data_IF_508727832448
#
_entry.id   IF_508727832448
#
_cell.length_a   1.000
_cell.length_b   1.000
_cell.length_c   1.000
_cell.angle_alpha   90.00
_cell.angle_beta   90.00
_cell.angle_gamma   90.00
#
_symmetry.space_group_name_H-M   'P 1'
#
loop_
_entity.id
_entity.type
_entity.pdbx_description
1 polymer ?
#
# COMPACT_ATOMS: atom_id res chain seq x y z
N UNK A 1 -11.57 -15.55 6.22
CA UNK A 1 -12.18 -14.09 6.76
C UNK A 1 -11.21 -12.74 6.91
N UNK A 2 -11.18 -11.90 6.05
CA UNK A 2 -10.20 -11.05 5.95
C UNK A 2 -11.34 -9.64 6.63
N UNK A 3 -10.98 -9.82 7.86
CA UNK A 3 -11.44 -8.73 8.42
C UNK A 3 -10.91 -7.30 7.69
N UNK A 4 -12.25 -6.48 7.01
CA UNK A 4 -11.81 -5.30 6.87
C UNK A 4 -11.74 -4.25 7.77
N UNK A 5 -10.30 -4.31 8.27
CA UNK A 5 -10.18 -3.78 9.09
C UNK A 5 -10.30 -1.68 8.51
N UNK A 6 -10.92 -0.95 9.12
CA UNK A 6 -11.55 0.48 8.46
C UNK A 6 -10.08 1.00 8.97
N UNK A 7 -10.26 1.90 7.58
CA UNK A 7 -9.02 2.89 7.04
C UNK A 7 -8.77 3.86 8.65
N UNK A 8 -9.31 4.08 8.91
CA UNK A 8 -9.06 4.53 10.31
C UNK A 8 -8.58 4.19 11.80
N UNK A 9 -9.03 2.52 11.71
CA UNK A 9 -8.53 1.79 12.57
C UNK A 9 -6.61 1.73 12.57
N UNK A 10 -6.43 1.82 11.23
CA UNK A 10 -5.12 1.12 10.57
C UNK A 10 -4.24 2.65 10.79
N UNK A 11 -5.19 3.97 10.53
CA UNK A 11 -4.46 5.23 11.32
C UNK A 11 -4.34 5.36 12.36
N UNK A 12 -5.13 4.90 13.11
CA UNK A 12 -5.08 4.87 14.56
C UNK A 12 -3.38 3.80 15.15
N UNK A 13 -3.62 2.59 14.90
CA UNK A 13 -2.19 1.96 14.65
C UNK A 13 -0.78 2.18 14.25
N UNK A 14 -1.08 2.74 13.28
CA UNK A 14 0.19 3.80 12.98
C UNK A 14 0.06 4.80 14.03
N UNK A 15 -0.32 5.33 14.28
CA UNK A 15 -0.29 6.58 15.25
C UNK A 15 0.19 5.84 16.76
N UNK A 16 0.08 5.08 17.38
CA UNK A 16 0.06 3.73 18.69
C UNK A 16 1.54 3.52 18.61
N UNK A 17 1.84 3.25 17.56
CA UNK A 17 3.29 2.92 16.47
C UNK A 17 4.04 3.93 17.03
N UNK A 18 4.11 4.76 16.31
CA UNK A 18 4.46 6.15 16.36
C UNK A 18 4.83 6.46 17.85
N UNK A 19 3.73 7.14 18.69
CA UNK A 19 3.92 6.84 19.69
C UNK A 19 5.17 5.97 20.64
N UNK A 20 4.66 4.55 20.88
CA UNK A 20 5.49 4.14 21.46
C UNK A 20 6.63 4.22 21.34
N UNK A 21 7.24 4.60 19.87
CA UNK A 21 8.75 4.74 18.91
C UNK A 21 9.25 6.33 19.63
N UNK A 22 8.28 6.83 19.94
CA UNK A 22 9.05 8.11 20.38
C UNK A 22 8.92 8.01 21.86
N UNK A 23 8.27 7.54 22.88
CA UNK A 23 8.83 6.85 24.34
C UNK A 23 9.71 5.96 24.25
N UNK A 24 10.02 5.40 23.28
CA UNK A 24 11.22 4.19 23.69
C UNK A 24 12.64 5.37 23.23
N UNK A 25 12.61 6.31 22.54
CA UNK A 25 13.40 7.62 22.32
C UNK A 25 13.69 8.47 23.44
N UNK A 26 12.67 8.65 24.16
CA UNK A 26 13.04 9.26 25.34
C UNK A 26 14.06 8.91 26.58
N UNK A 27 13.87 7.30 26.70
CA UNK A 27 14.59 6.78 27.29
C UNK A 27 16.12 6.13 26.69
N UNK A 28 16.48 5.99 25.57
CA UNK A 28 17.45 5.34 24.60
C UNK A 28 18.73 6.22 24.85
N UNK A 29 19.76 5.81 25.06
CA UNK A 29 20.96 6.06 25.44
C UNK A 29 22.10 6.05 24.12
N UNK A 30 21.67 4.79 23.50
CA UNK A 30 23.11 4.61 22.34
C UNK A 30 22.82 5.86 21.31
N UNK A 31 23.81 5.95 20.63
CA UNK A 31 23.40 6.79 19.35
C UNK A 31 22.90 6.01 18.58
N UNK A 32 23.43 4.66 18.41
CA UNK A 32 22.81 3.87 17.26
C UNK A 32 21.43 3.05 17.29
N UNK A 33 21.07 3.09 18.73
CA UNK A 33 19.06 3.10 19.23
C UNK A 33 18.59 4.57 18.93
N UNK A 34 18.83 5.51 18.92
CA UNK A 34 18.81 6.81 19.04
C UNK A 34 18.31 7.24 17.29
N UNK A 35 19.38 6.83 16.79
CA UNK A 35 19.23 6.91 14.92
C UNK A 35 18.69 5.96 14.17
N UNK A 36 18.39 4.77 14.93
CA UNK A 36 17.30 3.30 14.21
C UNK A 36 15.93 4.24 14.62
N UNK A 37 15.81 4.48 16.19
CA UNK A 37 14.07 5.14 16.51
C UNK A 37 14.21 6.15 15.69
N UNK A 38 14.64 7.04 15.36
CA UNK A 38 14.75 8.11 14.35
C UNK A 38 13.98 7.80 13.19
N UNK A 39 14.70 7.13 12.17
CA UNK A 39 14.48 6.67 10.98
C UNK A 39 13.46 5.91 11.35
N UNK A 40 12.54 4.87 12.09
CA UNK A 40 11.97 4.04 12.20
C UNK A 40 10.61 5.35 12.62
N UNK A 41 10.96 6.41 13.59
CA UNK A 41 9.55 7.00 13.45
C UNK A 41 9.08 7.61 12.35
N UNK A 42 10.13 8.21 11.61
CA UNK A 42 10.30 9.39 10.40
C UNK A 42 9.85 8.43 9.20
N UNK A 43 9.79 7.67 9.73
CA UNK A 43 9.26 6.38 7.87
C UNK A 43 7.73 5.86 8.75
N UNK A 44 7.47 5.95 9.68
CA UNK A 44 6.09 5.64 10.24
C UNK A 44 5.14 7.03 10.35
N UNK A 45 5.53 7.89 10.34
CA UNK A 45 5.21 9.32 9.80
C UNK A 45 4.53 9.48 8.79
N UNK A 46 5.51 9.07 7.67
CA UNK A 46 5.60 9.15 6.37
C UNK A 46 4.48 8.27 5.65
N UNK A 47 4.62 7.39 6.13
CA UNK A 47 3.22 5.98 5.94
C UNK A 47 2.17 6.57 6.39
N UNK A 48 2.10 6.94 7.82
CA UNK A 48 0.72 7.58 8.03
C UNK A 48 0.25 8.79 7.16
N UNK A 49 1.20 9.18 6.84
CA UNK A 49 0.42 10.59 5.94
C UNK A 49 0.22 9.75 3.97
N UNK A 50 0.80 9.04 3.76
CA UNK A 50 0.44 8.43 2.64
C UNK A 50 -1.03 7.34 3.09
N UNK A 51 -1.23 6.84 3.89
CA UNK A 51 -2.53 6.41 4.52
C UNK A 51 -3.36 6.83 4.46
N UNK A 52 -3.89 8.61 5.17
CA UNK A 52 -4.41 9.32 5.53
C UNK A 52 -5.03 10.35 4.29
N UNK A 53 -3.70 10.26 2.89
CA UNK A 53 -4.18 10.58 1.71
C UNK A 53 -5.10 9.87 0.73
N UNK A 54 -4.59 8.39 1.07
CA UNK A 54 -5.63 7.61 0.44
C UNK A 54 -6.73 7.33 0.98
N UNK A 55 -7.08 7.28 2.20
CA UNK A 55 -8.20 7.85 3.35
C UNK A 55 -8.99 8.57 2.68
N UNK A 56 -8.61 9.96 2.38
CA UNK A 56 -9.21 11.09 1.57
C UNK A 56 -9.50 10.95 0.30
N UNK A 57 -9.14 9.67 -0.63
CA UNK A 57 -9.72 9.55 -1.43
C UNK A 57 -8.55 10.54 -2.66
N UNK A 58 -7.33 10.89 -2.46
CA UNK A 58 -6.20 11.83 -2.62
C UNK A 58 -5.12 10.40 -3.40
N UNK A 59 -4.77 10.79 -4.40
CA UNK A 59 -3.49 10.13 -4.82
C UNK A 59 -2.43 10.40 -4.37
N UNK A 60 -1.76 9.63 -3.45
CA UNK A 60 -0.39 10.03 -2.59
C UNK A 60 1.04 10.47 -3.50
N UNK A 61 1.80 11.26 -3.17
CA UNK A 61 3.11 11.32 -4.59
C UNK A 61 3.77 10.24 -3.83
N UNK A 62 4.70 10.54 -5.50
CA UNK A 62 5.36 9.30 -5.49
C UNK A 62 6.73 9.72 -4.48
N UNK A 63 7.28 11.03 -3.97
CA UNK A 63 8.12 11.30 -3.27
C UNK A 63 7.65 11.52 -1.95
N UNK A 64 8.27 10.95 -0.61
CA UNK A 64 8.30 11.51 0.49
C UNK A 64 8.29 13.10 0.55
N UNK A 65 9.40 13.52 0.10
CA UNK A 65 9.22 14.89 0.62
C UNK A 65 7.79 15.95 0.11
N UNK A 66 6.93 15.20 -0.83
CA UNK A 66 5.85 16.02 -1.06
C UNK A 66 4.75 15.31 -0.57
N UNK A 67 4.45 14.69 0.45
CA UNK A 67 3.59 14.23 1.36
C UNK A 67 3.05 15.27 2.46
N UNK A 68 3.98 16.41 3.04
CA UNK A 68 3.04 17.21 3.59
C UNK A 68 2.97 18.27 2.87
N UNK A 69 2.89 18.89 1.05
CA UNK A 69 1.95 19.70 0.41
C UNK A 69 1.24 19.15 0.32
N UNK A 70 1.58 17.52 0.03
CA UNK A 70 0.30 17.32 -0.15
C UNK A 70 -0.98 17.34 0.48
N UNK A 71 -1.09 16.77 1.55
CA UNK A 71 -1.30 16.79 3.36
C UNK A 71 -2.12 18.52 3.47
N UNK A 72 -0.94 19.37 2.88
CA UNK A 72 -1.77 20.70 3.56
C UNK A 72 -2.68 21.05 2.42
N UNK A 73 -2.13 20.48 1.08
CA UNK A 73 -3.31 21.03 0.08
C UNK A 73 -4.99 20.46 0.30
N UNK A 74 -4.86 18.95 0.84
CA UNK A 74 -6.61 18.36 1.39
C UNK A 74 -6.80 19.07 2.43
N UNK A 75 -6.06 20.05 3.84
CA UNK A 75 -6.63 20.78 4.47
C UNK A 75 -6.05 19.52 5.77
N UNK A 76 -5.29 19.09 5.57
CA UNK A 76 -4.92 17.62 6.97
C UNK A 76 -4.08 19.01 7.83
N UNK A 77 -3.04 19.30 7.59
CA UNK A 77 -1.46 19.73 8.08
C UNK A 77 -2.00 21.23 7.06
N UNK A 78 -1.43 22.42 9.02
CA UNK A 78 -0.93 23.80 8.50
C UNK A 78 0.37 23.54 7.34
N UNK A 79 0.66 24.89 6.69
CA UNK A 79 1.65 24.86 6.42
C UNK A 79 2.92 24.55 7.19
N UNK A 80 2.87 25.19 8.50
CA UNK A 80 4.33 24.84 9.44
C UNK A 80 4.66 23.47 9.34
N UNK A 81 3.60 22.62 9.53
CA UNK A 81 3.85 21.08 9.99
C UNK A 81 3.60 21.00 8.85
N UNK A 82 3.41 20.95 7.79
CA UNK A 82 3.60 20.39 6.36
C UNK A 82 5.33 20.20 6.07
N UNK A 83 5.54 21.59 6.44
CA UNK A 83 6.85 22.02 5.80
C UNK A 83 7.80 21.31 7.03
N UNK A 84 7.92 21.16 8.57
CA UNK A 84 8.56 19.84 9.23
C UNK A 84 8.71 18.59 8.51
N UNK A 85 7.33 18.20 7.92
CA UNK A 85 7.15 17.12 7.87
C UNK A 85 8.23 16.74 6.28
N UNK A 86 8.25 17.53 5.36
CA UNK A 86 9.29 17.61 4.38
C UNK A 86 10.51 17.60 4.79
N UNK A 87 10.91 18.51 6.07
CA UNK A 87 12.34 18.45 6.57
C UNK A 87 12.74 16.75 7.15
N UNK A 88 11.61 16.10 7.89
CA UNK A 88 11.90 14.96 8.25
C UNK A 88 12.07 13.76 7.28
N UNK A 89 11.30 13.89 5.91
CA UNK A 89 11.17 13.71 4.87
C UNK A 89 12.59 12.95 4.20
N UNK A 90 13.53 14.58 4.02
CA UNK A 90 15.28 15.06 3.66
C UNK A 90 15.79 13.70 5.28
N UNK A 91 15.79 14.17 6.45
CA UNK A 91 16.26 14.22 7.43
C UNK A 91 16.45 12.28 7.04
N UNK A 92 15.55 11.60 6.95
CA UNK A 92 15.30 9.73 7.17
C UNK A 92 15.91 9.40 5.80
N UNK A 93 16.55 10.26 4.38
CA UNK A 93 16.98 10.17 3.61
C UNK A 93 18.85 9.73 4.05
N UNK A 94 18.82 11.24 4.81
CA UNK A 94 20.69 11.40 5.22
C UNK A 94 20.72 10.08 5.94
N UNK A 95 19.89 10.04 6.90
CA UNK A 95 20.08 8.88 7.57
C UNK A 95 20.14 7.61 7.20
N UNK A 96 19.44 7.59 5.98
CA UNK A 96 19.50 5.75 5.52
C UNK A 96 21.01 5.93 4.53
N UNK A 97 21.27 6.86 3.93
CA UNK A 97 22.00 7.14 3.00
C UNK A 97 23.47 7.94 3.32
N UNK A 98 23.66 8.71 4.33
CA UNK A 98 24.70 9.47 4.51
C UNK A 98 25.42 8.95 5.78
N UNK A 99 26.23 7.94 5.90
CA UNK A 99 26.81 7.03 6.76
C UNK A 99 28.14 8.26 7.13
N UNK A 100 28.46 8.94 6.48
CA UNK A 100 29.67 9.51 6.73
C UNK A 100 29.55 11.52 7.17
N UNK A 101 28.23 11.84 6.64
CA UNK A 101 27.90 13.09 6.94
C UNK A 101 27.14 13.49 8.63
N UNK A 102 26.73 12.82 9.12
CA UNK A 102 25.78 13.46 10.63
C UNK A 102 26.94 13.38 11.32
N UNK A 103 26.89 14.39 12.06
CA UNK A 103 28.01 14.57 13.58
C UNK A 103 26.89 13.60 14.67
N UNK A 104 27.36 13.10 15.32
CA UNK A 104 26.52 12.27 16.22
C UNK A 104 26.00 13.10 17.39
N UNK A 105 26.93 14.48 17.54
CA UNK A 105 26.38 15.05 18.79
C UNK A 105 25.14 15.68 18.35
N UNK A 106 24.43 16.10 16.64
CA UNK A 106 23.56 16.97 16.12
C UNK A 106 21.87 15.56 16.01
N UNK A 107 22.47 14.68 16.18
CA UNK A 107 21.32 13.80 15.94
C UNK A 107 20.64 13.40 17.84
N UNK A 108 21.93 13.75 18.42
CA UNK A 108 21.41 13.54 19.96
C UNK A 108 20.63 14.54 20.43
N UNK A 109 21.18 15.91 19.71
CA UNK A 109 20.59 17.11 20.43
C UNK A 109 19.06 17.37 19.82
N UNK A 110 18.86 16.83 18.70
CA UNK A 110 17.55 16.99 17.53
C UNK A 110 16.08 15.91 18.18
N UNK A 111 17.11 14.89 18.73
CA UNK A 111 16.16 13.77 18.55
C UNK A 111 14.88 13.72 19.33
N UNK A 112 14.61 14.22 20.64
CA UNK A 112 13.94 14.75 21.18
C UNK A 112 12.48 15.59 20.81
N UNK A 113 12.92 16.32 20.61
CA UNK A 113 12.17 17.49 18.87
C UNK A 113 12.25 16.58 17.90
N UNK A 114 12.47 15.92 17.68
CA UNK A 114 11.91 15.26 16.32
C UNK A 114 10.83 13.80 16.46
N UNK A 115 11.17 13.43 17.96
CA UNK A 115 9.76 12.62 18.53
C UNK A 115 8.83 13.05 18.59
N UNK A 116 8.94 13.98 19.17
CA UNK A 116 7.87 15.43 19.65
C UNK A 116 7.16 15.76 18.20
N UNK A 117 7.89 16.32 17.83
CA UNK A 117 7.29 16.72 16.01
C UNK A 117 6.38 15.43 15.49
N UNK A 118 7.04 14.55 15.60
CA UNK A 118 6.50 13.25 14.48
C UNK A 118 5.46 13.04 15.32
N UNK A 119 4.98 12.82 16.32
CA UNK A 119 3.98 12.10 17.14
C UNK A 119 2.94 13.64 17.02
N UNK A 120 3.32 14.72 17.70
CA UNK A 120 2.31 15.81 17.12
C UNK A 120 1.22 15.86 15.82
N UNK A 121 2.42 15.60 14.56
CA UNK A 121 2.22 16.02 13.61
C UNK A 121 1.20 14.78 13.40
N UNK A 122 1.98 13.74 13.87
CA UNK A 122 0.83 12.30 13.78
C UNK A 122 -0.91 12.03 14.33
N UNK A 123 -0.59 12.99 15.00
CA UNK A 123 -2.16 13.48 16.13
C UNK A 123 -2.63 14.27 15.31
N UNK A 124 -2.72 15.40 14.56
CA UNK A 124 -2.82 15.70 13.61
C UNK A 124 -3.38 15.06 12.22
N UNK A 125 -2.76 14.50 11.64
CA UNK A 125 -3.10 14.03 11.18
C UNK A 125 -4.24 12.69 10.80
N UNK A 126 -4.15 12.21 12.32
CA UNK A 126 -5.65 11.41 11.94
C UNK A 126 -6.54 12.19 13.15
N UNK A 127 -6.89 12.98 13.79
CA UNK A 127 -7.96 13.77 14.23
C UNK A 127 -8.68 14.75 13.32
N UNK A 128 -7.11 14.85 12.25
CA UNK A 128 -8.28 15.70 10.65
C UNK A 128 -9.06 14.52 9.56
N UNK A 129 -8.41 13.13 9.66
CA UNK A 129 -9.31 12.19 9.28
C UNK A 129 -10.49 11.96 9.94
N UNK A 130 -10.58 12.05 10.98
CA UNK A 130 -11.50 11.26 12.00
C UNK A 130 -12.82 12.71 11.88
N UNK A 131 -12.58 13.40 11.76
CA UNK A 131 -13.34 14.73 11.83
C UNK A 131 -13.96 14.95 10.32
N UNK A 132 -13.78 14.07 9.28
CA UNK A 132 -14.40 14.01 8.00
C UNK A 132 -15.61 12.97 8.11
N UNK A 133 -15.44 12.51 9.07
CA UNK A 133 -16.64 11.31 9.55
C UNK A 133 -16.84 10.34 8.69
N UNK A 134 -16.21 10.10 7.34
CA UNK A 134 -15.92 9.05 6.56
C UNK A 134 -15.06 8.04 6.28
N UNK A 135 -14.93 6.74 6.65
CA UNK A 135 -13.77 5.87 6.41
C UNK A 135 -14.14 5.57 4.83
N UNK A 136 -13.17 6.03 3.71
CA UNK A 136 -13.79 6.55 2.30
C UNK A 136 -13.36 4.78 2.14
N UNK A 137 -14.33 4.37 0.97
CA UNK A 137 -14.10 2.94 0.64
C UNK A 137 -12.29 2.94 0.32
N UNK A 138 -11.86 1.58 0.92
CA UNK A 138 -9.95 1.51 0.66
C UNK A 138 -10.33 0.73 -1.14
N UNK A 139 -8.92 0.72 -1.83
CA UNK A 139 -9.24 0.17 -3.11
C UNK A 139 -9.28 -1.10 -3.45
N UNK A 140 -9.71 -2.12 -2.39
CA UNK A 140 -10.85 -2.96 -2.43
C UNK A 140 -12.27 -2.84 -2.54
N UNK A 141 -12.40 -2.14 -2.02
CA UNK A 141 -13.96 -1.61 -2.03
C UNK A 141 -14.51 -1.04 -3.47
N UNK A 142 -13.56 -0.07 -3.54
CA UNK A 142 -13.60 0.60 -4.89
C UNK A 142 -13.81 -0.01 -6.47
N UNK A 143 -12.63 -1.14 -6.48
CA UNK A 143 -12.56 -1.84 -7.64
C UNK A 143 -13.58 -2.94 -7.26
N UNK A 144 -14.22 -3.24 -5.46
CA UNK A 144 -15.58 -3.94 -5.94
C UNK A 144 -16.65 -3.61 -6.39
N UNK A 145 -16.52 -2.19 -5.81
CA UNK A 145 -17.94 -1.52 -7.13
C UNK A 145 -18.37 -0.99 -7.76
N UNK A 146 -16.94 -1.21 -8.67
CA UNK A 146 -16.79 -0.96 -10.59
C UNK A 146 -16.88 -2.80 -11.16
N UNK A 147 -16.56 -3.50 -10.10
CA UNK A 147 -16.57 -5.23 -10.63
C UNK A 147 -17.48 -5.80 -10.66
N UNK A 148 -18.90 -4.91 -9.60
CA UNK A 148 -19.75 -5.60 -9.18
C UNK A 148 -21.30 -5.97 -10.25
N UNK A 149 -21.18 -7.32 -10.45
CA UNK A 149 -22.00 -7.51 -11.70
C UNK A 149 -21.21 -7.79 -12.94
N UNK A 150 -20.05 -7.42 -13.02
CA UNK A 150 -19.82 -7.32 -14.64
C UNK A 150 -18.77 -8.73 -14.79
N UNK A 151 -18.56 -8.97 -13.41
CA UNK A 151 -17.46 -10.29 -13.74
C UNK A 151 -17.92 -11.62 -12.53
N UNK A 152 -17.28 -12.34 -12.61
CA UNK A 152 -17.60 -13.74 -12.14
C UNK A 152 -16.87 -13.65 -10.86
N UNK A 153 -15.59 -13.51 -11.26
CA UNK A 153 -14.30 -13.48 -10.10
C UNK A 153 -13.22 -12.43 -10.19
N UNK A 154 -12.92 -11.87 -9.49
CA UNK A 154 -11.92 -10.65 -9.34
C UNK A 154 -10.91 -11.08 -7.94
N UNK A 155 -9.71 -10.62 -8.34
CA UNK A 155 -8.65 -10.79 -7.29
C UNK A 155 -7.82 -9.64 -7.46
N UNK A 156 -7.32 -8.69 -6.55
CA UNK A 156 -6.53 -8.41 -6.29
C UNK A 156 -5.15 -8.78 -5.83
N UNK A 157 -3.78 -8.53 -6.59
CA UNK A 157 -2.96 -9.82 -6.51
C UNK A 157 -1.36 -8.75 -6.57
N UNK A 158 -0.31 -9.26 -6.92
CA UNK A 158 1.26 -8.70 -7.32
C UNK A 158 1.70 -7.72 -5.76
N UNK A 159 1.99 -6.69 -6.39
CA UNK A 159 2.80 -5.49 -4.72
C UNK A 159 1.53 -5.04 -4.14
N UNK A 160 0.64 -4.40 -4.50
CA UNK A 160 -0.14 -3.91 -4.31
C UNK A 160 -0.95 -4.86 -3.01
N UNK A 161 -1.53 -6.15 -3.37
CA UNK A 161 -1.99 -7.30 -2.76
C UNK A 161 -0.85 -7.30 -1.32
N UNK A 162 0.58 -7.30 -1.80
CA UNK A 162 1.47 -7.47 -0.44
C UNK A 162 1.75 -6.54 0.49
N UNK A 163 0.65 -5.64 -0.22
CA UNK A 163 0.94 -3.78 1.17
C UNK A 163 2.05 -3.08 0.61
N UNK A 164 2.19 -3.02 -0.66
CA UNK A 164 3.33 -2.27 -1.13
C UNK A 164 1.83 -0.68 -1.46
N UNK A 165 2.35 -0.12 -0.74
CA UNK A 165 1.39 1.29 -1.07
C UNK A 165 1.94 1.83 -1.86
N UNK A 166 3.22 2.17 -1.44
CA UNK A 166 3.70 3.15 -2.71
C UNK A 166 4.67 3.04 -3.92
N UNK A 167 4.40 1.50 -4.13
CA UNK A 167 5.19 1.06 -5.13
C UNK A 167 4.47 -0.05 -5.72
N UNK A 168 4.27 -0.33 -7.24
CA UNK A 168 3.59 -1.41 -7.88
C UNK A 168 2.05 -0.80 -8.42
N UNK A 169 1.79 -1.38 -9.17
CA UNK A 169 0.64 -1.69 -9.77
C UNK A 169 -0.97 -2.03 -9.76
N UNK A 170 -1.72 -1.21 -9.73
CA UNK A 170 -2.94 -2.48 -9.25
C UNK A 170 -2.81 -3.41 -10.47
N UNK A 171 -2.51 -5.07 -9.61
CA UNK A 171 -3.09 -6.09 -10.76
C UNK A 171 -4.54 -6.50 -10.19
N UNK A 172 -4.80 -6.40 -11.37
CA UNK A 172 -6.61 -7.23 -11.15
C UNK A 172 -7.03 -8.10 -11.58
N UNK A 173 -6.85 -9.08 -11.36
CA UNK A 173 -7.57 -10.39 -12.12
C UNK A 173 -8.59 -10.44 -11.97
N UNK A 174 -9.85 -10.63 -13.70
CA UNK A 174 -10.52 -10.91 -13.83
C UNK A 174 -11.34 -12.13 -14.57
N UNK A 175 -12.47 -13.01 -14.44
CA UNK A 175 -12.92 -14.00 -14.94
C UNK A 175 -14.76 -13.44 -15.18
N UNK A 176 -14.34 -13.22 -16.42
CA UNK A 176 -15.69 -13.12 -16.93
C UNK A 176 -16.64 -13.99 -17.72
N UNK A 177 -18.18 -14.06 -17.67
CA UNK A 177 -18.95 -14.83 -18.81
C UNK A 177 -19.04 -14.63 -19.65
N UNK A 178 -18.69 -16.00 -21.00
CA UNK A 178 -18.34 -15.69 -22.36
C UNK A 178 -17.07 -15.48 -22.24
N UNK A 179 -16.05 -15.10 -21.65
CA UNK A 179 -14.52 -14.79 -22.32
C UNK A 179 -14.33 -12.99 -22.11
N UNK A 180 -12.88 -12.98 -22.35
CA UNK A 180 -11.94 -11.63 -21.96
C UNK A 180 -12.29 -10.72 -23.77
N UNK A 181 -13.13 -9.90 -23.96
CA UNK A 181 -13.07 -9.26 -25.32
C UNK A 181 -12.09 -8.02 -25.07
N UNK A 182 -11.01 -7.47 -26.02
CA UNK A 182 -10.32 -6.34 -25.65
C UNK A 182 -11.11 -5.15 -25.05
N UNK A 183 -12.28 -4.82 -25.53
CA UNK A 183 -12.84 -4.00 -25.46
C UNK A 183 -13.40 -4.02 -24.35
N UNK A 184 -14.14 -4.95 -23.83
CA UNK A 184 -14.75 -5.44 -22.39
C UNK A 184 -13.51 -5.09 -21.21
N UNK A 185 -12.03 -5.37 -21.43
CA UNK A 185 -11.07 -5.41 -20.49
C UNK A 185 -10.58 -4.06 -20.19
N UNK A 186 -10.75 -3.36 -21.56
CA UNK A 186 -9.92 -1.79 -21.27
C UNK A 186 -11.42 -1.04 -21.04
N UNK A 187 -12.44 -1.23 -20.96
CA UNK A 187 -13.54 -0.42 -20.05
C UNK A 187 -13.27 -0.93 -18.71
N UNK A 188 -12.78 -1.95 -18.52
CA UNK A 188 -13.11 -2.33 -16.47
C UNK A 188 -11.59 -1.31 -16.29
N UNK A 189 -10.62 -1.50 -17.45
CA UNK A 189 -9.31 -0.91 -16.96
C UNK A 189 -9.46 0.73 -16.62
N UNK A 190 -10.36 1.54 -17.33
CA UNK A 190 -10.64 2.89 -18.00
C UNK A 190 -11.18 3.19 -16.20
N UNK A 191 -12.53 2.04 -16.20
CA UNK A 191 -13.65 2.73 -14.89
C UNK A 191 -12.61 2.10 -13.57
N UNK A 192 -11.58 1.23 -13.85
CA UNK A 192 -10.59 1.04 -12.48
C UNK A 192 -9.78 2.14 -12.04
N UNK A 193 -8.90 2.93 -13.00
CA UNK A 193 -8.35 4.08 -13.42
C UNK A 193 -8.95 4.94 -12.80
N UNK A 194 -10.17 5.40 -13.18
CA UNK A 194 -10.78 6.45 -12.64
C UNK A 194 -11.45 6.09 -10.97
N UNK A 195 -12.15 5.08 -10.88
CA UNK A 195 -11.95 5.23 -9.41
C UNK A 195 -11.50 4.84 -8.58
N UNK A 196 -10.06 4.00 -8.61
CA UNK A 196 -8.63 4.29 -7.65
C UNK A 196 -8.28 5.76 -7.98
N UNK A 197 -8.46 6.71 -9.04
CA UNK A 197 -7.40 7.77 -9.62
C UNK A 197 -5.74 7.44 -10.16
N UNK A 198 -5.68 6.69 -10.37
CA UNK A 198 -4.41 5.68 -10.32
C UNK A 198 -4.60 5.19 -12.18
N UNK A 199 -3.70 5.48 -13.14
CA UNK A 199 -3.40 5.11 -14.31
C UNK A 199 -2.59 3.43 -14.25
N UNK A 200 -1.90 3.66 -12.97
CA UNK A 200 -1.27 1.90 -13.20
C UNK A 200 -2.12 1.21 -12.37
N UNK A 201 -2.92 0.44 -13.30
CA UNK A 201 -3.94 -0.70 -13.27
C UNK A 201 -3.75 -1.88 -14.46
N UNK A 202 -3.10 -2.67 -14.25
CA UNK A 202 -2.98 -4.02 -15.02
C UNK A 202 -4.49 -4.59 -14.79
N UNK A 203 -5.33 -5.09 -15.72
CA UNK A 203 -6.22 -5.90 -15.69
C UNK A 203 -5.90 -7.23 -16.36
N UNK A 204 -5.93 -8.32 -15.75
CA UNK A 204 -5.54 -9.53 -16.35
C UNK A 204 -6.88 -10.31 -16.16
N UNK A 205 -6.97 -11.20 -17.79
CA UNK A 205 -7.68 -12.23 -17.96
C UNK A 205 -7.86 -13.42 -17.33
N UNK A 206 -8.65 -13.87 -16.63
CA UNK A 206 -8.09 -15.55 -15.93
C UNK A 206 -9.13 -16.45 -17.14
N UNK A 207 -9.43 -16.18 -17.70
CA UNK A 207 -10.14 -16.79 -18.88
C UNK A 207 -8.95 -17.14 -19.49
N UNK A 208 -8.06 -16.70 -19.73
CA UNK A 208 -6.76 -16.85 -20.95
C UNK A 208 -5.48 -16.94 -20.36
N UNK A 209 -5.10 -16.73 -19.30
CA UNK A 209 -4.14 -16.39 -18.34
C UNK A 209 -3.01 -17.97 -18.61
N UNK A 210 -2.01 -17.57 -18.49
CA UNK A 210 -1.17 -19.00 -17.93
C UNK A 210 -0.92 -19.09 -16.95
N UNK A 211 -0.92 -20.75 -16.94
CA UNK A 211 -1.19 -21.43 -15.05
C UNK A 211 -0.47 -20.72 -14.13
N UNK A 212 0.89 -20.26 -14.39
CA UNK A 212 1.44 -19.23 -13.17
C UNK A 212 0.56 -18.49 -12.80
N UNK A 213 0.44 -17.47 -13.55
CA UNK A 213 -0.54 -15.99 -13.30
C UNK A 213 -2.07 -16.73 -12.65
N UNK A 214 -2.69 -17.84 -13.51
CA UNK A 214 -3.59 -17.95 -12.55
C UNK A 214 -3.33 -18.19 -10.79
N UNK A 215 -2.76 -18.66 -10.69
CA UNK A 215 -2.40 -19.28 -9.04
C UNK A 215 -1.92 -18.61 -8.30
N UNK A 216 -0.88 -17.08 -9.13
CA UNK A 216 -0.50 -15.75 -8.47
C UNK A 216 -1.90 -15.18 -8.38
N UNK A 217 -2.58 -15.12 -9.27
CA UNK A 217 -3.60 -14.16 -9.14
C UNK A 217 -4.54 -14.61 -7.52
N UNK A 218 -5.14 -15.79 -7.63
CA UNK A 218 -5.82 -16.81 -6.96
C UNK A 218 -4.97 -16.65 -5.34
N UNK A 219 -3.73 -16.88 -5.27
CA UNK A 219 -2.96 -16.16 -3.98
C UNK A 219 -3.12 -14.65 -3.70
N UNK A 220 -3.85 -13.85 -4.36
CA UNK A 220 -3.90 -12.37 -3.69
C UNK A 220 -5.17 -12.15 -2.91
N UNK A 221 -5.67 -11.39 -2.87
CA UNK A 221 -6.79 -10.54 -2.38
C UNK A 221 -8.17 -11.18 -3.01
N UNK A 222 -9.16 -11.58 -2.22
CA UNK A 222 -10.31 -11.97 -3.24
C UNK A 222 -11.32 -10.28 -2.91
N UNK A 223 -11.64 -10.27 -4.11
CA UNK A 223 -12.75 -8.93 -3.85
C UNK A 223 -13.89 -9.19 -4.29
N UNK A 224 -14.25 -10.27 -5.47
CA UNK A 224 -15.20 -11.06 -6.00
C UNK A 224 -15.12 -12.34 -6.21
N UNK A 225 -15.75 -13.33 -4.97
CA UNK A 225 -15.22 -14.79 -5.11
C UNK A 225 -16.92 -15.42 -5.76
N UNK A 226 -16.34 -16.66 -6.16
CA UNK A 226 -17.08 -17.86 -6.44
C UNK A 226 -16.25 -18.72 -6.19
N UNK A 227 -16.41 -19.53 -5.23
CA UNK A 227 -16.18 -20.93 -4.46
C UNK A 227 -15.83 -21.79 -5.68
N UNK A 228 -16.65 -21.93 -6.48
CA UNK A 228 -16.23 -23.29 -7.10
C UNK A 228 -15.87 -23.13 -8.11
N UNK A 229 -15.51 -21.91 -9.22
CA UNK A 229 -15.06 -21.65 -10.53
C UNK A 229 -13.92 -21.10 -9.57
N UNK A 230 -13.49 -21.09 -8.54
CA UNK A 230 -11.68 -20.42 -7.70
C UNK A 230 -11.14 -21.69 -7.82
N UNK A 231 -11.82 -23.30 -7.22
CA UNK A 231 -11.50 -24.23 -6.95
C UNK A 231 -11.04 -24.97 -8.49
N UNK A 232 -12.03 -24.93 -9.57
CA UNK A 232 -11.60 -25.46 -10.92
C UNK A 232 -10.91 -24.92 -11.59
N UNK A 233 -10.52 -23.09 -11.04
CA UNK A 233 -9.46 -22.37 -11.89
C UNK A 233 -8.31 -23.21 -11.26
N UNK A 234 -7.86 -23.28 -10.12
CA UNK A 234 -6.81 -23.37 -9.53
C UNK A 234 -6.66 -24.86 -9.95
N UNK A 235 -7.32 -26.23 -9.75
CA UNK A 235 -6.92 -27.20 -10.11
C UNK A 235 -6.61 -27.46 -11.42
N UNK A 236 -7.37 -26.81 -12.58
CA UNK A 236 -6.94 -26.47 -13.63
C UNK A 236 -5.27 -26.43 -14.06
N UNK A 237 -4.77 -25.42 -13.42
CA UNK A 237 -3.80 -24.49 -13.38
C UNK A 237 -2.77 -25.13 -12.48
N UNK A 238 -2.60 -26.04 -11.55
CA UNK A 238 -1.79 -26.95 -11.10
C UNK A 238 -1.76 -28.39 -12.27
N UNK A 239 -2.61 -28.78 -12.37
CA UNK A 239 -2.15 -30.04 -13.60
C UNK A 239 -1.58 -29.33 -14.81
N UNK A 240 -1.90 -28.11 -15.23
CA UNK A 240 -1.37 -27.87 -16.74
C UNK A 240 0.18 -27.82 -16.49
N UNK A 241 0.49 -27.23 -14.83
CA UNK A 241 1.69 -26.48 -14.49
C UNK A 241 2.95 -28.15 -14.51
N UNK A 242 1.75 -29.24 -13.70
CA UNK A 242 2.44 -30.67 -13.75
C UNK A 242 2.75 -31.38 -15.01
N UNK A 243 1.63 -31.46 -15.30
CA UNK A 243 2.16 -31.75 -17.43
C UNK A 243 3.06 -31.40 -17.80
N UNK A 244 3.32 -29.96 -17.77
CA UNK A 244 4.29 -29.20 -18.31
C UNK A 244 5.73 -30.12 -17.79
N UNK A 245 6.06 -29.48 -16.29
CA UNK A 245 6.80 -30.10 -15.50
C UNK A 245 7.52 -31.30 -15.64
N UNK A 246 6.62 -32.29 -16.27
CA UNK A 246 6.70 -33.96 -16.70
C UNK A 246 7.31 -33.73 -17.91
N UNK A 247 6.73 -33.03 -19.17
CA UNK A 247 7.27 -32.79 -20.18
C UNK A 247 8.28 -32.26 -20.55
N UNK A 248 9.13 -31.62 -19.50
CA UNK A 248 10.10 -30.98 -19.78
C UNK A 248 11.27 -31.40 -18.86
N UNK A 249 10.77 -32.62 -17.74
CA UNK A 249 11.87 -33.51 -17.47
C UNK A 249 12.16 -34.47 -18.09
N UNK A 250 11.74 -34.60 -19.11
CA UNK A 250 11.56 -36.34 -20.25
C UNK A 250 12.46 -35.78 -21.67
N UNK A 251 12.07 -34.37 -21.49
CA UNK A 251 12.93 -33.93 -22.93
C UNK A 251 14.50 -33.78 -22.63
N UNK A 252 14.81 -33.64 -21.56
CA UNK A 252 15.84 -33.43 -21.32
C UNK A 252 16.85 -34.47 -19.64
N UNK A 253 15.83 -35.01 -19.34
CA UNK A 253 16.77 -36.61 -18.83
C UNK A 253 17.54 -37.53 -19.88
N UNK A 254 19.05 -37.65 -20.31
CA UNK A 254 19.37 -38.51 -21.18
C UNK A 254 19.22 -39.75 -21.11
#
# INVERSE_FOLDING_TARGET
MYSHVKVLERLRRQLELIKGYAVELESERSYRGIERLEQLIIQALLDLGVMALSALGATPPRVYAQIGEALHRHGVLPLEEASILRALAGLRNILVHGYAAVEPEKILEYSRKIGRDAFRIAEMIVAAVEARGADPPGPVEKIRSVLQGRVRLAYLFGGRAKGYVLKGDYDVAVYLDGGCDLYALGLIQADLSEALGDERVDVVCLNSAPPELVLEALSGVPIIDDVALRAELYAKALAELNDFNITVKRAYTP
#
